data_IF_390472880621
#
_entry.id   IF_390472880621
#
_cell.length_a   1.000
_cell.length_b   1.000
_cell.length_c   1.000
_cell.angle_alpha   90.00
_cell.angle_beta   90.00
_cell.angle_gamma   90.00
#
_symmetry.space_group_name_H-M   'P 1'
#
loop_
_entity.id
_entity.type
_entity.pdbx_description
1 polymer ?
#
# COMPACT_ATOMS: atom_id res chain seq x y z
N UNK A 1 -28.34 12.66 8.71
CA UNK A 1 -27.61 11.56 8.11
C UNK A 1 -26.69 11.64 6.66
N UNK A 2 -25.93 12.26 6.91
CA UNK A 2 -25.22 12.40 5.30
C UNK A 2 -24.59 11.23 5.19
N UNK A 3 -24.38 10.53 3.74
CA UNK A 3 -23.69 9.55 3.98
C UNK A 3 -22.12 9.95 3.22
N UNK A 4 -20.91 9.95 4.03
CA UNK A 4 -20.07 9.78 3.66
C UNK A 4 -19.26 9.08 3.63
N UNK A 5 -19.99 7.80 3.61
CA UNK A 5 -19.41 6.24 3.59
C UNK A 5 -19.08 6.09 1.76
N UNK A 6 -18.98 7.01 1.41
CA UNK A 6 -18.51 6.51 -0.16
C UNK A 6 -17.07 7.11 -0.94
N UNK A 7 -16.04 7.31 0.18
CA UNK A 7 -15.28 7.65 -0.22
C UNK A 7 -14.23 6.44 -0.30
N UNK A 8 -14.47 6.40 -2.06
CA UNK A 8 -12.91 6.38 -2.76
C UNK A 8 -11.99 5.19 -2.30
N UNK A 9 -12.25 3.90 -3.00
CA UNK A 9 -11.12 3.03 -2.75
C UNK A 9 -10.27 3.71 -3.55
N UNK A 10 -9.26 3.67 -2.19
CA UNK A 10 -7.99 4.70 -2.63
C UNK A 10 -7.21 4.59 -4.15
N UNK A 11 -6.69 5.63 -5.28
CA UNK A 11 -6.52 5.35 -6.37
C UNK A 11 -5.52 4.61 -6.36
N UNK A 12 -4.24 4.54 -5.25
CA UNK A 12 -3.32 3.70 -4.70
C UNK A 12 -3.61 2.91 -3.55
N UNK A 13 -4.61 1.83 -3.33
CA UNK A 13 -4.86 1.21 -2.21
C UNK A 13 -3.42 0.72 -1.62
N UNK A 14 -2.16 0.14 -2.04
CA UNK A 14 -0.88 -0.22 -1.28
C UNK A 14 -0.15 1.10 -0.91
N UNK A 15 -0.70 2.07 -1.16
CA UNK A 15 0.52 3.80 -0.40
C UNK A 15 -0.65 3.42 0.72
N UNK A 16 -2.31 3.37 0.93
CA UNK A 16 -2.79 3.98 1.67
C UNK A 16 -2.52 3.35 3.14
N UNK A 17 -2.66 1.58 2.72
CA UNK A 17 -2.28 0.53 3.67
C UNK A 17 -0.91 0.76 4.14
N UNK A 18 -0.03 0.79 3.26
CA UNK A 18 1.48 0.76 3.73
C UNK A 18 1.77 2.15 4.43
N UNK A 19 1.05 3.33 4.53
CA UNK A 19 1.51 4.37 4.86
C UNK A 19 0.60 4.09 6.67
N UNK A 20 -0.73 4.16 6.28
CA UNK A 20 -1.27 3.75 7.76
C UNK A 20 -0.27 2.54 8.74
N UNK A 21 -0.05 1.42 7.95
CA UNK A 21 0.84 0.62 8.99
C UNK A 21 2.00 1.27 9.37
N UNK A 22 2.95 1.45 8.88
CA UNK A 22 3.85 2.71 8.86
C UNK A 22 4.05 3.21 9.76
N UNK A 23 2.55 4.17 10.19
CA UNK A 23 2.32 5.33 11.55
C UNK A 23 1.65 3.87 12.91
N UNK A 24 1.05 3.08 12.60
CA UNK A 24 0.71 1.87 13.28
C UNK A 24 2.49 1.40 14.60
N UNK A 25 3.15 0.91 13.80
CA UNK A 25 4.34 0.82 13.41
C UNK A 25 5.00 1.89 14.90
N UNK A 26 4.47 3.03 14.40
CA UNK A 26 5.37 4.23 14.64
C UNK A 26 4.94 4.28 15.79
N UNK A 27 3.12 3.42 16.44
CA UNK A 27 2.59 4.28 17.41
C UNK A 27 1.92 4.97 17.54
N UNK A 28 1.62 5.91 16.17
CA UNK A 28 0.64 7.08 15.72
C UNK A 28 -1.02 6.73 15.85
N UNK A 29 -1.25 5.58 15.19
CA UNK A 29 -2.53 4.96 15.59
C UNK A 29 -2.97 3.61 15.52
N UNK A 30 -3.90 3.09 15.76
CA UNK A 30 -4.47 1.76 16.42
C UNK A 30 -3.95 0.88 15.02
N UNK A 31 -4.31 -0.36 15.32
CA UNK A 31 -4.48 -1.05 14.29
C UNK A 31 -5.44 -1.07 13.52
N UNK A 32 -6.41 -0.80 14.19
CA UNK A 32 -8.06 -1.02 13.70
C UNK A 32 -8.06 0.37 11.73
N UNK A 33 -7.34 1.19 12.19
CA UNK A 33 -7.05 2.26 11.61
C UNK A 33 -6.22 1.65 9.87
N UNK A 34 -5.33 0.36 9.85
CA UNK A 34 -4.94 0.18 9.49
C UNK A 34 -6.05 -1.09 8.88
N UNK A 35 -6.83 -1.89 9.18
CA UNK A 35 -7.41 -2.74 9.03
C UNK A 35 -8.78 -1.70 7.85
N UNK A 36 -9.03 -0.47 7.87
CA UNK A 36 -10.19 0.01 7.57
C UNK A 36 -9.42 0.55 6.16
N UNK A 37 -7.72 0.24 5.80
CA UNK A 37 -6.97 1.04 4.22
C UNK A 37 -7.67 -0.11 3.82
N UNK A 38 -8.10 -1.45 4.15
CA UNK A 38 -8.02 -2.84 3.24
C UNK A 38 -8.99 -2.64 2.42
N UNK A 39 -10.29 -1.63 2.63
CA UNK A 39 -11.09 -1.54 1.16
C UNK A 39 -12.69 -1.00 2.51
N UNK A 40 -13.00 -0.73 3.23
CA UNK A 40 -13.51 -0.29 4.06
C UNK A 40 -14.86 -1.40 3.87
N UNK A 41 -16.24 -1.12 3.14
CA UNK A 41 -17.20 -1.96 2.72
C UNK A 41 -16.82 -3.10 2.70
N UNK A 42 -16.01 -3.36 1.94
CA UNK A 42 -15.38 -5.18 1.76
C UNK A 42 -14.23 -5.14 1.54
N UNK A 43 -13.38 -6.23 1.58
CA UNK A 43 -12.46 -6.65 1.36
C UNK A 43 -12.72 -8.24 1.01
N UNK A 44 -11.59 -8.93 0.19
CA UNK A 44 -10.85 -10.13 0.02
C UNK A 44 -9.69 -10.49 0.10
N UNK A 45 -8.87 -11.42 1.04
CA UNK A 45 -8.04 -11.76 1.44
C UNK A 45 -7.34 -13.41 0.41
N UNK A 46 -6.71 -12.76 -0.64
CA UNK A 46 -6.73 -14.27 -1.36
C UNK A 46 -4.76 -14.86 -1.14
N UNK A 47 -4.96 -15.69 0.36
CA UNK A 47 -3.46 -15.99 0.55
C UNK A 47 -2.80 -16.89 -0.33
N UNK A 48 -2.31 -16.93 -1.19
CA UNK A 48 -1.27 -17.67 -2.01
C UNK A 48 -0.33 -18.50 -1.35
N UNK A 49 0.26 -17.94 -0.38
CA UNK A 49 1.25 -18.65 0.66
C UNK A 49 1.16 -19.47 1.21
N UNK A 50 -0.36 -19.56 1.64
CA UNK A 50 -0.64 -20.42 2.88
C UNK A 50 0.02 -20.13 4.31
N UNK A 51 0.08 -18.54 4.89
CA UNK A 51 1.43 -18.36 5.66
C UNK A 51 0.14 -17.59 7.04
N UNK A 52 -0.90 -17.22 6.20
CA UNK A 52 -1.74 -16.25 7.16
C UNK A 52 -2.92 -17.01 7.47
N UNK A 53 -3.02 -17.08 8.96
CA UNK A 53 -3.81 -17.82 9.98
C UNK A 53 -5.63 -16.94 9.81
N UNK A 54 -5.94 -17.34 8.42
CA UNK A 54 -6.95 -16.35 8.06
C UNK A 54 -7.11 -15.53 6.85
N UNK A 55 -8.29 -15.27 6.27
CA UNK A 55 -9.04 -14.83 5.41
C UNK A 55 -9.00 -12.94 5.81
N UNK A 56 -8.83 -12.45 6.59
CA UNK A 56 -8.98 -11.29 6.73
C UNK A 56 -7.92 -9.73 6.90
N UNK A 57 -7.66 -9.38 7.06
CA UNK A 57 -6.93 -8.22 7.46
C UNK A 57 -6.20 -8.06 9.13
N UNK A 58 -7.21 -8.75 9.77
CA UNK A 58 -6.59 -8.83 10.96
C UNK A 58 -5.17 -10.08 11.03
N UNK A 59 -5.01 -11.23 10.23
CA UNK A 59 -4.55 -12.07 9.60
C UNK A 59 -2.73 -11.57 9.20
N UNK A 60 -2.96 -10.38 8.65
CA UNK A 60 -2.12 -9.99 8.35
C UNK A 60 -0.78 -8.58 9.53
N UNK A 61 -2.06 -8.15 10.19
CA UNK A 61 -1.56 -7.61 11.30
C UNK A 61 -0.11 -8.43 12.01
N UNK A 62 0.03 -9.27 12.73
CA UNK A 62 1.24 -10.21 13.21
C UNK A 62 2.36 -9.63 12.23
N UNK A 63 2.26 -10.11 10.89
CA UNK A 63 3.29 -9.91 9.82
C UNK A 63 3.44 -8.70 9.66
N UNK A 64 2.78 -7.56 9.30
CA UNK A 64 2.98 -6.15 9.24
C UNK A 64 4.07 -5.71 10.44
N UNK A 65 3.66 -6.09 11.76
CA UNK A 65 4.24 -5.69 13.07
C UNK A 65 5.58 -6.10 13.20
N UNK A 66 5.91 -7.38 12.72
CA UNK A 66 6.71 -8.24 13.07
C UNK A 66 8.29 -7.79 11.41
N UNK A 67 7.52 -7.00 10.80
CA UNK A 67 8.33 -6.31 9.47
C UNK A 67 9.67 -5.93 9.69
N UNK A 68 10.49 -6.23 9.31
CA UNK A 68 11.80 -4.78 9.22
C UNK A 68 12.06 -3.84 8.58
N UNK A 69 11.20 -4.08 7.51
CA UNK A 69 10.70 -2.97 6.92
C UNK A 69 9.58 -2.87 5.41
N UNK A 70 8.72 -2.11 5.38
CA UNK A 70 7.84 -2.34 4.50
C UNK A 70 8.06 -1.10 3.27
N UNK A 71 7.82 -1.71 2.00
CA UNK A 71 7.95 -0.53 0.94
C UNK A 71 6.96 -0.58 0.22
N UNK A 72 6.41 0.14 -0.47
CA UNK A 72 4.98 0.15 -1.71
C UNK A 72 6.29 0.46 -2.52
N UNK A 73 6.19 -0.27 -3.91
CA UNK A 73 6.67 0.05 -5.41
C UNK A 73 4.89 0.35 -6.34
N UNK A 74 5.46 1.06 -7.24
CA UNK A 74 4.65 1.38 -8.67
C UNK A 74 5.01 0.87 -10.01
N UNK A 75 5.24 -0.29 -10.30
CA UNK A 75 6.41 -0.74 -11.17
C UNK A 75 5.77 -0.41 -12.26
N UNK A 76 6.09 0.43 -13.28
CA UNK A 76 6.39 0.58 -14.78
C UNK A 76 7.04 -0.22 -15.94
N UNK A 77 6.85 -0.20 -17.21
CA UNK A 77 7.67 -0.30 -18.13
C UNK A 77 9.26 0.42 -17.93
N UNK A 78 10.16 -0.25 -17.43
CA UNK A 78 11.54 0.22 -17.68
C UNK A 78 12.20 1.22 -16.41
N UNK A 79 11.58 0.66 -15.18
CA UNK A 79 11.79 1.25 -13.49
C UNK A 79 12.88 0.38 -13.52
N UNK A 80 13.89 1.07 -13.24
CA UNK A 80 15.10 0.68 -12.26
C UNK A 80 15.47 -0.01 -11.39
N UNK A 81 14.14 0.36 -10.63
CA UNK A 81 14.14 -0.39 -9.37
C UNK A 81 13.35 -1.51 -9.38
N UNK A 82 12.82 -2.20 -9.84
CA UNK A 82 12.22 -2.99 -10.39
C UNK A 82 12.28 -4.50 -9.48
N UNK A 83 11.11 -5.45 -9.77
CA UNK A 83 11.19 -6.96 -8.91
C UNK A 83 11.40 -7.80 -9.53
N UNK A 84 12.10 -8.78 -8.64
CA UNK A 84 12.58 -9.58 -9.09
C UNK A 84 11.60 -10.88 -9.83
N UNK A 85 12.05 -11.27 -11.11
CA UNK A 85 11.09 -12.03 -11.94
C UNK A 85 10.37 -13.16 -10.40
N UNK A 86 8.65 -13.24 -10.47
CA UNK A 86 8.11 -13.89 -9.41
C UNK A 86 7.16 -14.10 -10.05
N UNK A 87 5.96 -14.87 -9.37
CA UNK A 87 4.59 -14.83 -9.54
C UNK A 87 3.97 -13.41 -8.89
N UNK A 88 5.01 -12.89 -8.18
CA UNK A 88 4.19 -11.30 -7.29
C UNK A 88 4.49 -10.29 -8.32
N UNK A 89 5.87 -10.68 -9.02
CA UNK A 89 5.61 -9.55 -10.47
C UNK A 89 4.94 -9.49 -11.51
N UNK A 90 4.59 -10.57 -11.92
CA UNK A 90 3.27 -10.52 -12.64
C UNK A 90 2.53 -9.47 -12.42
N UNK A 91 1.91 -9.81 -11.14
CA UNK A 91 0.98 -9.45 -10.31
C UNK A 91 0.94 -8.12 -9.87
N UNK A 92 1.98 -7.72 -9.69
CA UNK A 92 2.26 -5.87 -9.13
C UNK A 92 2.25 -5.04 -10.43
N UNK A 93 2.79 -5.94 -11.96
CA UNK A 93 2.73 -5.01 -13.12
C UNK A 93 1.74 -5.18 -13.69
N UNK A 94 0.97 -5.70 -13.27
CA UNK A 94 -0.72 -5.93 -13.72
C UNK A 94 -1.68 -4.81 -13.03
N UNK A 95 -1.88 -5.05 -11.93
CA UNK A 95 -1.81 -3.89 -10.92
C UNK A 95 -1.38 -2.55 -10.70
N UNK A 96 0.00 -2.53 -11.20
CA UNK A 96 0.73 -1.04 -11.31
C UNK A 96 1.27 -0.84 -9.83
N UNK A 97 1.12 -1.25 -8.96
CA UNK A 97 1.77 -1.41 -7.59
C UNK A 97 1.57 -2.44 -7.00
N UNK A 98 2.20 -2.84 -5.11
CA UNK A 98 2.82 -3.73 -4.54
C UNK A 98 2.80 -3.33 -3.47
N UNK A 99 2.43 -3.32 -2.01
CA UNK A 99 3.14 -3.55 -0.63
C UNK A 99 4.35 -4.78 -0.35
N UNK A 100 5.24 -4.65 -0.10
CA UNK A 100 6.17 -5.41 0.12
C UNK A 100 6.17 -5.49 1.57
N UNK A 101 6.24 -6.69 2.38
CA UNK A 101 6.62 -6.84 4.12
C UNK A 101 7.71 -7.50 4.24
N UNK A 102 9.04 -6.98 4.69
CA UNK A 102 9.95 -7.61 4.61
C UNK A 102 9.73 -8.34 6.02
N UNK A 103 9.32 -9.87 6.25
CA UNK A 103 9.90 -10.06 7.54
C UNK A 103 10.93 -11.06 7.62
N UNK A 104 10.64 -11.40 8.71
CA UNK A 104 11.90 -12.97 9.69
C UNK A 104 12.29 -13.44 8.30
N UNK A 105 11.55 -14.17 7.95
CA UNK A 105 11.39 -15.54 7.55
C UNK A 105 11.72 -15.25 5.62
N UNK A 106 10.63 -14.39 5.00
CA UNK A 106 10.63 -14.33 3.70
C UNK A 106 10.09 -13.20 3.44
N UNK A 107 9.95 -12.40 2.40
CA UNK A 107 8.87 -11.07 1.98
C UNK A 107 7.81 -11.81 1.40
N UNK A 108 6.83 -11.07 2.26
CA UNK A 108 5.62 -11.17 1.69
C UNK A 108 5.15 -9.76 0.68
N UNK A 109 4.33 -10.15 -0.36
CA UNK A 109 4.12 -8.99 -1.38
C UNK A 109 2.35 -9.02 -1.46
N UNK A 110 1.66 -7.66 -1.66
CA UNK A 110 0.35 -7.70 -1.08
C UNK A 110 0.01 -6.71 -2.56
N UNK A 111 -0.75 -7.43 -3.22
CA UNK A 111 -1.19 -6.62 -4.28
C UNK A 111 -2.70 -6.83 -4.78
N UNK A 112 -3.21 -5.60 -4.56
CA UNK A 112 -4.72 -5.11 -4.94
C UNK A 112 -4.73 -5.35 -6.24
N UNK A 113 -6.45 -5.97 -6.60
CA UNK A 113 -7.09 -6.11 -7.97
C UNK A 113 -8.23 -6.15 -7.23
N UNK A 114 -9.21 -5.22 -8.63
CA UNK A 114 -10.63 -4.92 -8.66
C UNK A 114 -11.25 -6.37 -8.59
N UNK A 115 -12.44 -6.35 -7.77
CA UNK A 115 -12.81 -7.95 -7.61
C UNK A 115 -14.16 -7.27 -7.35
N UNK A 116 -15.46 -7.72 -8.11
CA UNK A 116 -16.85 -7.50 -7.79
C UNK A 116 -17.17 -5.74 -7.50
N UNK A 117 -16.25 -5.13 -7.60
CA UNK A 117 -16.33 -3.71 -6.88
C UNK A 117 -15.79 -3.12 -5.69
N UNK A 118 -15.22 -4.62 -4.89
CA UNK A 118 -14.48 -4.97 -4.13
C UNK A 118 -12.52 -4.67 -4.40
N UNK A 119 -11.69 -4.47 -3.65
CA UNK A 119 -10.33 -4.99 -3.17
C UNK A 119 -10.31 -5.84 -3.16
N UNK A 120 -9.64 -7.15 -4.01
CA UNK A 120 -9.32 -8.59 -3.62
C UNK A 120 -7.36 -8.28 -3.96
N UNK A 121 -7.16 -8.15 -2.29
CA UNK A 121 -6.07 -8.50 -1.91
C UNK A 121 -5.22 -9.75 -2.24
N UNK A 122 -4.18 -9.53 -2.90
CA UNK A 122 -3.40 -11.31 -3.61
C UNK A 122 -2.55 -11.36 -2.25
N UNK A 123 -1.69 -12.04 -1.40
CA UNK A 123 -0.77 -12.15 -0.78
C UNK A 123 -0.02 -13.19 -1.62
N UNK A 124 1.88 -13.15 -1.90
CA UNK A 124 2.32 -13.88 -2.79
C UNK A 124 3.64 -13.50 -1.80
N UNK A 125 4.69 -15.10 -1.89
CA UNK A 125 6.00 -14.34 -0.98
C UNK A 125 6.77 -14.05 -2.54
N UNK A 126 8.24 -13.77 -1.94
CA UNK A 126 8.99 -13.81 -2.75
C UNK A 126 10.19 -14.50 -1.60
N UNK A 127 11.35 -15.57 -2.29
CA UNK A 127 11.54 -16.47 -1.52
C UNK A 127 13.10 -16.13 -1.83
N UNK A 128 13.53 -14.71 -2.63
CA UNK A 128 14.52 -14.16 -2.89
C UNK A 128 15.11 -13.03 -2.02
N UNK A 129 16.33 -12.71 -2.08
CA UNK A 129 16.10 -11.30 -1.52
C UNK A 129 15.85 -10.09 -2.17
N UNK A 130 15.28 -9.23 -2.00
CA UNK A 130 14.75 -8.03 -2.87
C UNK A 130 15.74 -6.91 -2.63
N UNK A 131 16.23 -6.09 -4.03
CA UNK A 131 16.97 -4.76 -3.91
C UNK A 131 16.07 -4.08 -3.19
N UNK A 132 16.97 -3.76 -1.94
CA UNK A 132 16.42 -2.62 -1.42
C UNK A 132 16.57 -1.34 -2.28
N UNK A 133 15.23 -0.80 -2.22
CA UNK A 133 15.93 0.60 -3.41
C UNK A 133 16.76 1.91 -2.57
N UNK A 134 17.65 2.25 -3.41
CA UNK A 134 17.92 3.82 -3.00
C UNK A 134 17.05 4.10 -2.29
N UNK A 135 17.27 4.81 -1.40
CA UNK A 135 16.94 5.66 -0.35
C UNK A 135 17.34 7.62 -0.57
N UNK A 136 16.49 8.08 -1.13
CA UNK A 136 16.99 9.64 -1.13
C UNK A 136 16.98 10.09 0.15
N UNK A 137 17.79 11.37 0.44
CA UNK A 137 18.13 11.60 1.61
C UNK A 137 16.92 12.34 2.20
N UNK A 138 16.50 12.13 3.87
CA UNK A 138 15.18 12.66 4.26
C UNK A 138 14.72 13.84 3.87
N UNK A 139 15.52 14.49 4.07
CA UNK A 139 15.91 16.15 4.18
C UNK A 139 15.18 16.42 2.92
N UNK A 140 15.40 15.74 1.93
CA UNK A 140 15.36 16.03 0.26
C UNK A 140 13.59 15.05 0.06
N UNK A 141 13.54 14.49 0.32
CA UNK A 141 11.95 13.54 0.46
C UNK A 141 11.03 14.23 1.31
N UNK A 142 11.32 15.44 2.41
CA UNK A 142 10.71 16.39 2.90
C UNK A 142 10.81 17.75 2.54
N UNK A 143 11.69 18.04 1.79
CA UNK A 143 11.23 19.13 0.87
C UNK A 143 10.38 18.53 -0.17
N UNK A 144 10.94 17.79 -1.31
CA UNK A 144 9.65 17.65 -2.07
C UNK A 144 8.48 17.04 -1.65
N UNK A 145 7.94 16.64 -0.21
CA UNK A 145 6.88 16.34 -0.30
C UNK A 145 6.20 17.83 0.46
N UNK A 146 7.00 18.37 0.91
CA UNK A 146 5.95 19.79 1.05
C UNK A 146 6.01 21.08 0.03
N UNK A 147 6.51 20.78 -0.81
CA UNK A 147 6.42 21.15 -2.40
C UNK A 147 5.18 20.68 -3.06
N UNK A 148 5.09 19.35 -2.57
CA UNK A 148 3.47 18.57 -3.75
C UNK A 148 2.68 18.83 -2.96
N UNK A 149 2.43 18.91 -1.86
CA UNK A 149 1.43 19.23 -0.76
C UNK A 149 1.23 20.66 -0.95
N UNK A 150 2.47 21.82 -0.97
CA UNK A 150 2.24 23.27 -0.91
C UNK A 150 1.60 23.25 -2.19
N UNK A 151 2.06 22.99 -3.87
CA UNK A 151 1.78 23.21 -4.77
C UNK A 151 -0.38 22.24 -5.41
N UNK A 152 -0.41 21.73 -4.54
CA UNK A 152 -1.95 21.16 -4.22
C UNK A 152 -2.33 21.90 -3.85
N UNK A 153 -2.30 22.78 -2.59
CA UNK A 153 -3.11 23.58 -1.52
C UNK A 153 -3.05 24.81 -2.77
N UNK A 154 -2.15 24.60 -3.30
CA UNK A 154 -2.19 26.35 -4.36
C UNK A 154 -3.01 26.10 -5.38
N UNK A 155 -3.33 25.04 -5.85
CA UNK A 155 -3.73 24.36 -7.20
C UNK A 155 -5.89 24.58 -6.66
N UNK A 156 -5.63 23.43 -5.60
CA UNK A 156 -6.98 23.66 -4.58
C UNK A 156 -7.78 25.14 -4.68
N UNK A 157 -6.95 26.06 -4.04
CA UNK A 157 -7.56 27.24 -3.70
C UNK A 157 -7.60 28.07 -5.06
N UNK A 158 -6.86 28.18 -6.14
CA UNK A 158 -7.53 28.26 -7.55
C UNK A 158 -8.41 28.09 -8.04
N UNK A 159 -8.72 27.01 -8.01
CA UNK A 159 -9.84 25.89 -8.31
C UNK A 159 -11.22 26.26 -7.44
N UNK A 160 -11.53 27.12 -6.90
CA UNK A 160 -12.77 27.33 -5.64
C UNK A 160 -13.11 28.82 -6.67
N UNK A 161 -14.65 29.06 -6.47
CA UNK A 161 -15.88 28.00 -6.81
C UNK A 161 -16.45 28.52 -8.05
N UNK A 162 -16.33 27.23 -8.72
CA UNK A 162 -17.33 27.61 -10.06
C UNK A 162 -18.06 26.49 -9.51
N UNK A 163 -18.40 25.81 -8.49
CA UNK A 163 -19.86 24.76 -8.84
C UNK A 163 -20.88 26.04 -7.86
N UNK A 164 -21.44 26.43 -9.13
CA UNK A 164 -23.23 27.46 -8.54
C UNK A 164 -24.29 26.72 -9.26
#
# INVERSE_FOLDING_TARGET
>A
MTSIDRLLTPSWPTCAVGAWAAAWIAGRCSPDDVIDMFGGDGYVIDDRTGRLDGTTATALLPVIRAARTLSVRLPGPGDPQGLPPAPATTAAFEAGEVLLIDGPVSTLALVPREHDGMIAWMVHEYTDTLPTPPSDSAAELEYELRQAVSESARLLSTAGPRLR
#
